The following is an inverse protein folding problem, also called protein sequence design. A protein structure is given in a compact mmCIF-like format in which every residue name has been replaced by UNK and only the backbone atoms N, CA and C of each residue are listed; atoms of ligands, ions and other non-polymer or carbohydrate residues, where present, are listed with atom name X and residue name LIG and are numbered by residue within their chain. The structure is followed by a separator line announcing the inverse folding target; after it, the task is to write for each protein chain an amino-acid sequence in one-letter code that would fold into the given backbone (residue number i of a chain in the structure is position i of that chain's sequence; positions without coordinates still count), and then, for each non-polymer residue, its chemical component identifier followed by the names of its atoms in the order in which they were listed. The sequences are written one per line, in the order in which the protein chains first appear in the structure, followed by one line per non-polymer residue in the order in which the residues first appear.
data_IF_245430015472
#
_entry.id   IF_245430015472
#
_cell.length_a   1.000
_cell.length_b   1.000
_cell.length_c   1.000
_cell.angle_alpha   90.00
_cell.angle_beta   90.00
_cell.angle_gamma   90.00
#
_symmetry.space_group_name_H-M   'P 1'
#
loop_
_entity.id
_entity.type
_entity.pdbx_description
1 polymer ?
#
# COMPACT_ATOMS: atom_id res chain seq x y z
N UNK A 1 -8.79 1.58 5.50
CA UNK A 1 -9.11 1.81 4.31
C UNK A 1 -9.44 3.20 3.81
N UNK A 2 -11.01 2.70 3.49
CA UNK A 2 -11.46 3.60 2.34
C UNK A 2 -12.10 4.70 3.32
N UNK A 3 -12.65 4.44 4.86
CA UNK A 3 -13.18 5.59 5.66
C UNK A 3 -12.18 6.44 6.25
N UNK A 4 -10.93 6.12 5.71
CA UNK A 4 -9.75 6.78 6.01
C UNK A 4 -8.78 8.09 5.28
N UNK A 5 -8.32 7.06 4.22
CA UNK A 5 -8.22 7.33 3.20
C UNK A 5 -8.21 7.28 1.93
N UNK A 6 -10.14 6.81 2.15
CA UNK A 6 -10.40 7.31 0.69
C UNK A 6 -10.42 8.93 0.04
N UNK A 7 -11.06 9.70 1.11
CA UNK A 7 -10.87 11.42 0.89
C UNK A 7 -10.18 11.95 0.45
N UNK A 8 -9.01 11.37 0.83
CA UNK A 8 -7.20 11.85 0.57
C UNK A 8 -6.67 11.19 -0.94
N UNK A 9 -6.44 9.73 -1.10
CA UNK A 9 -6.18 8.75 -2.01
C UNK A 9 -6.76 7.80 -2.55
N UNK A 10 -8.26 7.90 -2.41
CA UNK A 10 -8.55 6.69 -2.85
C UNK A 10 -8.63 5.38 -1.99
N UNK A 11 -7.83 5.32 -1.26
CA UNK A 11 -7.74 4.22 -0.42
C UNK A 11 -7.43 2.94 -1.34
N UNK A 12 -6.25 2.83 -1.83
CA UNK A 12 -5.70 2.01 -2.58
C UNK A 12 -5.05 0.73 -2.37
N UNK A 13 -4.15 1.02 -1.40
CA UNK A 13 -3.30 0.50 -0.20
C UNK A 13 -2.51 -0.66 -1.18
N UNK A 14 -2.59 -0.91 -2.72
CA UNK A 14 -2.40 -2.36 -3.47
C UNK A 14 -2.00 -1.43 -4.71
N UNK A 15 -0.46 -1.74 -5.11
CA UNK A 15 -0.21 -1.14 -6.38
C UNK A 15 -1.00 -1.44 -7.57
N UNK A 16 -1.12 -3.41 -7.61
CA UNK A 16 -1.79 -3.84 -8.55
C UNK A 16 -3.12 -3.25 -8.73
N UNK A 17 -3.97 -3.14 -7.39
CA UNK A 17 -5.10 -3.00 -7.27
C UNK A 17 -5.20 -1.61 -8.42
N UNK A 18 -4.65 -0.18 -7.80
CA UNK A 18 -4.55 0.87 -8.78
C UNK A 18 -4.35 0.83 -9.78
N UNK A 19 -3.02 0.09 -10.41
CA UNK A 19 -2.68 0.05 -11.69
C UNK A 19 -3.51 -0.71 -12.69
N UNK A 20 -4.29 -1.40 -13.02
CA UNK A 20 -5.42 -1.90 -13.53
C UNK A 20 -6.47 -0.85 -14.03
N UNK A 21 -6.92 -0.40 -12.99
CA UNK A 21 -8.06 1.15 -13.45
C UNK A 21 -7.18 2.05 -14.57
N UNK A 22 -5.68 2.10 -13.86
CA UNK A 22 -4.78 3.74 -14.47
C UNK A 22 -4.59 3.49 -15.70
N UNK A 23 -4.04 1.94 -15.86
CA UNK A 23 -4.51 1.66 -17.62
C UNK A 23 -5.46 2.19 -18.63
N UNK A 24 -6.35 1.39 -17.87
CA UNK A 24 -7.60 1.34 -18.75
C UNK A 24 -7.96 2.84 -18.65
N UNK A 25 -8.00 3.84 -17.64
CA UNK A 25 -8.78 5.15 -17.80
C UNK A 25 -7.56 6.09 -18.52
N UNK A 26 -6.20 5.82 -18.63
CA UNK A 26 -4.80 6.23 -19.05
C UNK A 26 -4.74 7.36 -17.51
N UNK A 27 -4.47 6.84 -16.80
CA UNK A 27 -5.02 8.25 -15.75
C UNK A 27 -3.51 7.68 -15.12
N UNK A 28 -2.48 8.18 -15.10
CA UNK A 28 -1.21 8.19 -14.24
C UNK A 28 -0.26 9.10 -13.17
N UNK A 29 -1.57 10.48 -12.78
CA UNK A 29 -1.01 11.21 -11.69
C UNK A 29 -0.83 10.45 -10.71
N UNK A 30 0.43 11.14 -9.96
CA UNK A 30 0.74 10.78 -9.08
C UNK A 30 1.02 9.32 -8.15
N UNK A 31 1.49 8.78 -9.59
CA UNK A 31 1.48 6.85 -9.43
C UNK A 31 2.61 6.19 -8.80
N UNK A 32 3.53 7.04 -8.25
CA UNK A 32 4.49 6.81 -7.66
C UNK A 32 3.71 7.00 -6.21
N UNK A 33 3.05 7.52 -5.59
CA UNK A 33 2.67 7.35 -4.04
C UNK A 33 1.57 6.43 -4.34
N UNK A 34 0.70 5.35 -5.13
CA UNK A 34 0.37 4.17 -4.67
C UNK A 34 1.53 3.00 -4.91
N UNK A 35 3.09 3.39 -5.32
CA UNK A 35 3.99 2.19 -5.04
C UNK A 35 4.59 2.54 -4.11
N UNK A 36 5.40 3.68 -3.78
CA UNK A 36 6.82 3.87 -2.57
C UNK A 36 5.94 3.75 -1.66
N UNK A 37 4.27 4.46 -1.23
CA UNK A 37 3.69 4.26 0.10
C UNK A 37 3.49 2.57 0.43
N UNK A 38 2.74 1.85 0.01
CA UNK A 38 2.46 0.35 -0.10
C UNK A 38 3.50 -0.28 0.24
N UNK A 39 4.73 -0.27 -0.61
CA UNK A 39 6.10 -0.75 -0.14
C UNK A 39 6.53 -0.27 0.90
N UNK A 40 6.93 0.55 1.60
CA UNK A 40 7.55 1.26 2.78
C UNK A 40 6.56 1.43 3.53
N UNK A 41 5.14 1.28 3.77
CA UNK A 41 4.50 0.33 4.68
C UNK A 41 4.45 -1.00 5.01
N UNK A 42 4.61 -2.24 3.63
CA UNK A 42 4.58 -3.18 4.10
C UNK A 42 6.29 -3.70 4.61
N UNK A 43 6.86 -3.13 3.99
CA UNK A 43 9.00 -3.32 4.98
C UNK A 43 8.74 -3.27 5.85
N UNK A 44 8.30 -1.83 6.93
CA UNK A 44 7.96 -1.14 7.98
C UNK A 44 7.34 -2.29 8.96
N UNK A 45 5.91 -2.45 8.29
CA UNK A 45 5.13 -3.48 9.08
C UNK A 45 5.32 -4.80 9.38
N UNK A 46 5.81 -5.72 8.06
CA UNK A 46 7.00 -7.21 8.34
C UNK A 46 8.39 -6.94 9.09
N UNK A 47 8.50 -6.04 8.69
CA UNK A 47 9.60 -6.11 9.81
C UNK A 47 9.46 -5.83 11.56
N UNK A 48 8.63 -4.88 11.44
CA UNK A 48 7.98 -5.01 12.94
C UNK A 48 7.61 -6.04 13.11
N UNK A 49 6.67 -6.80 12.51
CA UNK A 49 5.75 -7.75 13.09
C UNK A 49 7.05 -9.39 13.63
N UNK A 50 8.05 -9.08 12.18
CA UNK A 50 8.92 -10.35 12.12
C UNK A 50 10.19 -9.73 13.82
N UNK A 51 10.59 -9.13 13.75
CA UNK A 51 11.48 -8.77 15.09
C UNK A 51 10.88 -8.23 16.51
N UNK A 52 9.75 -7.47 16.51
CA UNK A 52 9.16 -7.39 17.75
C UNK A 52 8.06 -8.48 18.26
N UNK A 53 6.89 -8.76 17.20
CA UNK A 53 5.59 -9.41 17.67
C UNK A 53 6.11 -11.11 17.51
N UNK A 54 6.70 -11.35 16.67
CA UNK A 54 6.61 -12.69 16.04
C UNK A 54 7.75 -13.55 17.69
N UNK A 55 6.93 -14.15 17.98
CA UNK A 55 7.44 -15.23 19.04
C UNK A 55 7.76 -16.17 18.04
N UNK A 56 9.24 -16.62 18.02
CA UNK A 56 10.00 -17.66 17.37
C UNK A 56 9.36 -18.93 18.34
N UNK A 57 8.93 -19.95 17.67
CA UNK A 57 8.02 -21.01 18.13
C UNK A 57 9.61 -22.12 18.97
N UNK A 58 9.60 -22.60 19.80
CA UNK A 58 10.52 -23.26 20.36
C UNK A 58 11.27 -24.35 19.85
#
# INVERSE_FOLDING_TARGET
DIMMGGPLTGAAMNPARWFGPAIVAQFFDNWYVYWIGPFIGAIVAGLLYANVFLEKPR
#
